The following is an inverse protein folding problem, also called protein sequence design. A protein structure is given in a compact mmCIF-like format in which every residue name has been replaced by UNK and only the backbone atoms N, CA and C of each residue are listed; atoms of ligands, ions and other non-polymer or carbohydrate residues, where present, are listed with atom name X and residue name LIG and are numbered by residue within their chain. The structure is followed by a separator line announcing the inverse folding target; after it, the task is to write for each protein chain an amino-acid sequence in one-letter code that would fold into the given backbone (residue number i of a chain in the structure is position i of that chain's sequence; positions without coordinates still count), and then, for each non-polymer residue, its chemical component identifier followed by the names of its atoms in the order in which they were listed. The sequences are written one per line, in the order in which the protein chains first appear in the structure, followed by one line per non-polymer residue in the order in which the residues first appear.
data_IF_673792957226
#
_entry.id   IF_673792957226
#
_cell.length_a   1.000
_cell.length_b   1.000
_cell.length_c   1.000
_cell.angle_alpha   90.00
_cell.angle_beta   90.00
_cell.angle_gamma   90.00
#
_symmetry.space_group_name_H-M   'P 1'
#
loop_
_entity.id
_entity.type
_entity.pdbx_description
1 polymer ?
#
# COMPACT_ATOMS: atom_id res chain seq x y z
N UNK A 1 -6.65 -6.39 18.49
CA UNK A 1 -7.53 -5.78 17.54
C UNK A 1 -8.67 -6.51 16.97
N UNK A 2 -9.86 -6.07 16.20
CA UNK A 2 -10.50 -7.07 15.43
C UNK A 2 -10.38 -5.67 14.49
N UNK A 3 -11.19 -6.17 13.26
CA UNK A 3 -10.94 -5.56 11.72
C UNK A 3 -12.05 -6.54 10.97
N UNK A 4 -12.33 -5.87 10.16
CA UNK A 4 -13.46 -6.08 8.95
C UNK A 4 -12.86 -6.04 7.38
N UNK A 5 -12.71 -6.97 6.58
CA UNK A 5 -12.40 -6.27 5.36
C UNK A 5 -14.07 -5.81 4.77
N UNK A 6 -14.01 -4.80 4.65
CA UNK A 6 -15.00 -3.43 4.29
C UNK A 6 -15.19 -3.50 2.71
N UNK A 7 -14.36 -3.48 1.82
CA UNK A 7 -14.10 -3.84 0.13
C UNK A 7 -12.95 -4.71 -0.09
N UNK A 8 -12.43 -5.40 -1.13
CA UNK A 8 -11.34 -5.78 -1.86
C UNK A 8 -11.92 -6.02 -3.54
N UNK A 9 -11.00 -5.55 -4.12
CA UNK A 9 -11.01 -6.00 -5.41
C UNK A 9 -9.39 -6.08 -5.91
N UNK A 10 -9.71 -6.84 -7.04
CA UNK A 10 -8.52 -7.01 -7.84
C UNK A 10 -8.58 -6.48 -9.23
N UNK A 11 -6.99 -6.16 -10.05
CA UNK A 11 -7.56 -6.64 -11.05
C UNK A 11 -7.94 -7.15 -12.07
N UNK A 12 -8.55 -7.09 -13.19
CA UNK A 12 -9.41 -8.38 -13.99
C UNK A 12 -8.16 -9.31 -14.63
N UNK A 13 -8.21 -10.25 -14.50
CA UNK A 13 -7.69 -11.98 -14.83
C UNK A 13 -6.05 -12.11 -14.03
N UNK A 14 -6.06 -11.24 -12.93
CA UNK A 14 -5.41 -11.40 -11.82
C UNK A 14 -5.18 -12.67 -11.00
N UNK A 15 -4.39 -13.47 -10.79
CA UNK A 15 -3.97 -14.41 -9.84
C UNK A 15 -4.03 -14.07 -8.86
N UNK A 16 -3.69 -13.60 -7.42
CA UNK A 16 -3.56 -12.94 -5.95
C UNK A 16 -2.35 -13.94 -6.02
N UNK A 17 -1.08 -13.24 -5.55
CA UNK A 17 -0.23 -13.88 -4.95
C UNK A 17 -0.21 -14.21 -4.01
N UNK A 18 -0.82 -14.56 -2.58
CA UNK A 18 -1.49 -14.86 -1.45
C UNK A 18 -3.02 -15.46 -1.72
N UNK A 19 -3.20 -16.19 -1.15
CA UNK A 19 -4.26 -16.62 -0.61
C UNK A 19 -5.09 -15.99 -0.08
N UNK A 20 -6.68 -15.85 -0.30
CA UNK A 20 -7.39 -15.20 0.99
C UNK A 20 -7.09 -15.50 2.32
N UNK A 21 -6.50 -16.24 2.94
CA UNK A 21 -6.28 -16.37 4.30
C UNK A 21 -5.23 -16.00 4.93
N UNK A 22 -3.78 -15.80 3.63
CA UNK A 22 -2.83 -15.42 3.84
C UNK A 22 -2.99 -13.68 3.94
N UNK A 23 -3.91 -13.32 2.80
CA UNK A 23 -4.12 -12.22 2.58
C UNK A 23 -4.79 -11.24 4.08
N UNK A 24 -5.69 -12.05 4.43
CA UNK A 24 -6.61 -11.38 5.92
C UNK A 24 -5.43 -11.92 6.76
N UNK A 25 -4.41 -12.66 7.06
CA UNK A 25 -3.07 -12.37 8.15
C UNK A 25 -1.89 -11.63 7.99
N UNK A 26 -1.97 -10.88 6.50
CA UNK A 26 -1.55 -9.94 6.12
C UNK A 26 -1.78 -8.94 6.13
N UNK A 27 -2.92 -8.33 5.99
CA UNK A 27 -3.94 -7.58 6.64
C UNK A 27 -3.99 -7.28 8.11
N UNK A 28 -4.18 -8.40 8.73
CA UNK A 28 -4.07 -8.14 10.35
C UNK A 28 -2.44 -7.37 10.65
N UNK A 29 -1.82 -7.81 10.06
CA UNK A 29 -0.37 -7.67 10.59
C UNK A 29 0.19 -6.00 9.89
N UNK A 30 -0.20 -5.58 9.22
CA UNK A 30 -0.49 -4.36 8.40
C UNK A 30 -0.80 -3.39 9.47
N UNK A 31 -2.65 -3.92 9.55
CA UNK A 31 -2.91 -2.95 10.74
C UNK A 31 -2.15 -2.94 12.17
N UNK A 32 -1.64 -3.87 12.88
CA UNK A 32 -0.62 -3.97 13.95
C UNK A 32 0.07 -3.12 13.73
N UNK A 33 1.09 -2.74 12.65
CA UNK A 33 2.21 -1.95 11.91
C UNK A 33 1.52 -0.40 12.24
N UNK A 34 0.20 0.05 11.35
CA UNK A 34 -0.16 1.30 11.33
C UNK A 34 -0.46 1.40 12.88
N UNK A 35 -1.27 0.82 13.95
CA UNK A 35 -2.00 0.98 14.88
C UNK A 35 -0.58 1.69 16.31
N UNK A 36 0.56 0.26 15.96
CA UNK A 36 1.64 1.11 16.72
C UNK A 36 2.86 2.05 16.34
N UNK A 37 2.45 2.75 15.33
CA UNK A 37 3.14 4.05 15.04
C UNK A 37 2.23 5.46 15.06
N UNK A 38 0.86 4.46 16.09
CA UNK A 38 -0.27 5.76 16.36
C UNK A 38 0.85 6.89 17.46
N UNK A 39 1.63 5.61 18.14
CA UNK A 39 2.12 5.92 19.43
C UNK A 39 2.84 7.34 19.12
N UNK A 40 3.56 7.49 18.07
CA UNK A 40 4.82 8.81 17.83
C UNK A 40 3.59 9.85 16.75
N UNK A 41 2.30 10.04 16.82
CA UNK A 41 1.53 10.86 15.94
C UNK A 41 1.84 12.18 16.37
N UNK A 42 2.36 12.70 17.48
CA UNK A 42 2.51 14.12 18.18
C UNK A 42 3.52 14.62 17.90
N UNK A 43 4.93 13.43 17.71
CA UNK A 43 5.93 13.86 17.40
C UNK A 43 6.43 14.06 16.30
N UNK A 44 5.55 13.12 15.31
CA UNK A 44 6.17 13.01 13.80
C UNK A 44 5.21 13.48 12.75
N UNK A 45 4.03 14.09 12.96
CA UNK A 45 3.25 14.91 12.15
C UNK A 45 2.12 13.79 11.77
N UNK A 46 1.72 12.55 12.29
CA UNK A 46 0.20 11.43 11.47
C UNK A 46 1.69 10.78 10.54
N UNK A 47 0.84 9.55 9.63
CA UNK A 47 0.98 8.60 9.24
C UNK A 47 0.61 9.16 8.02
N UNK A 48 1.51 9.43 6.73
CA UNK A 48 0.87 9.45 5.26
C UNK A 48 0.40 8.59 4.53
N UNK A 49 1.87 7.02 4.92
CA UNK A 49 1.32 5.86 4.08
C UNK A 49 2.79 5.03 5.08
N UNK A 50 2.19 3.74 4.39
CA UNK A 50 3.69 2.58 4.85
C UNK A 50 4.23 1.91 3.34
N UNK A 51 5.49 1.81 2.90
CA UNK A 51 5.63 1.57 1.66
C UNK A 51 7.01 0.37 2.56
N UNK A 52 6.06 -0.53 1.64
CA UNK A 52 6.96 -2.20 1.61
C UNK A 52 7.49 -2.74 0.84
N UNK A 53 8.62 -2.72 0.23
CA UNK A 53 8.92 -3.40 -1.54
C UNK A 53 9.42 -4.88 -1.32
N UNK A 54 8.67 -5.36 -1.91
CA UNK A 54 8.32 -7.20 -1.93
C UNK A 54 9.34 -7.40 -3.42
N UNK A 55 10.15 -8.63 -3.89
CA UNK A 55 10.62 -8.89 -4.83
C UNK A 55 9.89 -8.59 -6.09
N UNK A 56 8.25 -9.43 -5.52
CA UNK A 56 7.11 -9.09 -6.69
C UNK A 56 6.30 -8.13 -7.14
N UNK A 57 6.15 -7.75 -6.02
CA UNK A 57 4.84 -6.31 -5.73
C UNK A 57 5.64 -5.01 -5.11
N UNK A 58 5.24 -4.20 -4.94
CA UNK A 58 5.45 -2.81 -4.41
C UNK A 58 3.81 -3.25 -3.45
N UNK A 59 4.27 -2.91 -1.83
CA UNK A 59 2.80 -2.41 -1.57
C UNK A 59 2.72 -0.85 -0.71
N UNK A 60 1.59 -0.61 -0.36
CA UNK A 60 1.33 0.76 0.37
C UNK A 60 -0.16 0.20 1.19
N UNK A 61 0.41 1.01 2.52
CA UNK A 61 -1.11 0.77 3.56
C UNK A 61 -1.19 2.38 3.93
N UNK A 62 -2.31 2.70 3.91
CA UNK A 62 -2.76 4.20 3.81
C UNK A 62 -3.27 4.53 4.82
N UNK A 63 -3.23 5.47 5.88
CA UNK A 63 -4.71 5.59 6.55
C UNK A 63 -5.71 6.54 5.51
N UNK A 64 -7.03 6.38 6.07
CA UNK A 64 -8.11 6.85 5.71
C UNK A 64 -8.96 8.12 6.40
N UNK A 65 -7.87 7.61 7.48
CA UNK A 65 -8.18 9.30 8.75
C UNK A 65 -7.31 8.56 10.05
N UNK A 66 -7.47 10.06 10.42
CA UNK A 66 -6.34 10.73 11.38
C UNK A 66 -5.91 9.87 12.67
N UNK A 67 -7.20 9.07 13.04
CA UNK A 67 -7.18 7.79 14.07
C UNK A 67 -6.49 6.35 13.61
N UNK A 68 -6.26 6.17 12.13
CA UNK A 68 -6.00 5.16 11.83
C UNK A 68 -6.75 3.92 11.87
N UNK A 69 -8.01 4.14 12.20
CA UNK A 69 -9.20 3.05 11.90
C UNK A 69 -9.74 2.75 10.93
N UNK A 70 -9.55 3.00 9.79
CA UNK A 70 -9.58 2.47 8.39
C UNK A 70 -8.45 2.50 7.17
N UNK A 71 -8.36 1.95 7.07
CA UNK A 71 -6.95 1.73 6.14
C UNK A 71 -6.89 0.82 4.72
N UNK A 72 -6.82 1.93 3.62
CA UNK A 72 -6.19 0.93 1.76
C UNK A 72 -5.08 0.58 2.34
N UNK A 73 -5.18 -0.97 1.52
CA UNK A 73 -3.99 -1.14 1.23
C UNK A 73 -3.82 -1.78 -0.48
N UNK A 74 -2.87 -1.39 -1.19
CA UNK A 74 -2.60 -1.28 -2.67
C UNK A 74 -1.63 -2.02 -2.28
N UNK A 75 -1.69 -2.89 -3.32
CA UNK A 75 -0.83 -3.89 -4.14
C UNK A 75 -0.73 -3.80 -5.39
N UNK A 76 0.77 -3.49 -6.34
CA UNK A 76 1.67 -3.24 -7.60
C UNK A 76 2.18 -4.10 -7.91
N UNK A 77 2.45 -4.65 -8.76
CA UNK A 77 3.12 -5.48 -9.52
C UNK A 77 4.88 -5.03 -9.77
N UNK A 78 5.63 -5.24 -9.38
CA UNK A 78 6.77 -4.81 -10.28
C UNK A 78 6.70 -5.50 -11.41
N UNK A 79 7.02 -4.54 -12.17
CA UNK A 79 7.71 -4.73 -13.58
C UNK A 79 8.87 -5.87 -13.72
N UNK A 80 8.45 -6.92 -14.27
CA UNK A 80 9.72 -7.76 -14.52
C UNK A 80 10.85 -6.38 -15.42
N UNK A 81 11.31 -7.18 -14.92
CA UNK A 81 12.81 -6.42 -16.03
C UNK A 81 13.28 -7.46 -16.54
N UNK A 82 12.11 -8.20 -17.52
CA UNK A 82 13.11 -9.22 -18.54
C UNK A 82 13.39 -8.42 -20.05
N UNK A 83 13.95 -7.51 -19.98
CA UNK A 83 14.45 -6.81 -20.95
C UNK A 83 15.80 -7.41 -21.27
N UNK A 84 16.25 -8.17 -22.15
CA UNK A 84 17.27 -8.67 -23.28
C UNK A 84 17.56 -7.77 -24.35
N UNK A 85 17.61 -6.08 -23.63
CA UNK A 85 18.21 -5.12 -24.32
C UNK A 85 19.00 -3.65 -23.38
N UNK A 86 19.92 -3.63 -23.74
CA UNK A 86 21.19 -3.35 -22.95
C UNK A 86 20.76 -1.57 -23.19
N UNK A 87 19.99 -1.22 -22.62
CA UNK A 87 19.79 0.52 -22.19
C UNK A 87 19.64 0.31 -20.50
N UNK A 88 21.26 1.11 -19.75
CA UNK A 88 20.83 1.73 -18.72
C UNK A 88 19.57 2.76 -18.86
N UNK A 89 18.48 2.63 -18.13
CA UNK A 89 17.59 3.57 -17.87
C UNK A 89 17.34 3.57 -16.12
N UNK A 90 18.34 4.44 -15.33
CA UNK A 90 17.82 5.15 -13.99
C UNK A 90 16.31 4.73 -13.57
N UNK A 91 15.82 4.03 -12.77
CA UNK A 91 14.70 3.52 -12.58
C UNK A 91 13.94 3.95 -11.36
N UNK A 92 14.56 5.15 -10.76
CA UNK A 92 14.20 5.39 -9.53
C UNK A 92 13.00 5.98 -9.03
N UNK A 93 12.06 6.37 -10.18
CA UNK A 93 10.94 7.54 -10.52
C UNK A 93 9.78 6.86 -10.52
N UNK A 94 9.29 5.72 -10.66
CA UNK A 94 7.98 4.64 -11.13
C UNK A 94 7.09 4.62 -9.63
N UNK A 95 7.94 4.24 -8.58
CA UNK A 95 6.93 4.04 -7.39
C UNK A 95 6.14 5.56 -6.64
N UNK A 96 7.11 6.62 -7.16
CA UNK A 96 6.93 8.25 -6.79
C UNK A 96 5.65 8.47 -7.51
N UNK A 97 5.07 8.32 -8.70
CA UNK A 97 4.13 8.34 -9.62
C UNK A 97 3.25 7.79 -9.14
N UNK A 98 2.53 6.14 -8.89
CA UNK A 98 1.70 5.84 -8.73
C UNK A 98 1.00 6.25 -7.47
N UNK A 99 1.88 6.19 -6.40
CA UNK A 99 1.58 6.79 -4.78
C UNK A 99 1.08 8.28 -4.88
N UNK A 100 1.49 9.34 -5.84
CA UNK A 100 1.20 10.54 -5.86
C UNK A 100 -0.53 10.70 -6.44
N UNK A 101 -0.10 9.89 -7.44
CA UNK A 101 -1.50 9.46 -7.93
C UNK A 101 -3.19 9.19 -6.93
N UNK A 102 -2.67 8.26 -6.17
CA UNK A 102 -3.65 7.78 -5.18
C UNK A 102 -3.79 8.61 -4.07
N UNK A 103 -2.70 9.30 -3.91
CA UNK A 103 -3.06 10.35 -2.97
C UNK A 103 -3.72 12.11 -3.11
N UNK A 104 -3.60 12.39 -4.69
CA UNK A 104 -4.31 13.28 -5.19
C UNK A 104 -5.80 12.77 -5.67
N UNK A 105 -5.96 11.60 -5.79
CA UNK A 105 -7.51 10.59 -5.93
C UNK A 105 -8.11 10.94 -4.07
N UNK A 106 -7.43 10.80 -3.12
CA UNK A 106 -7.82 10.26 -1.67
C UNK A 106 -8.13 11.85 -1.51
N UNK A 107 -7.41 12.62 -1.75
CA UNK A 107 -7.98 14.36 -1.37
C UNK A 107 -8.52 14.41 -2.28
N UNK A 108 -9.16 14.38 -3.27
CA UNK A 108 -10.06 14.89 -4.43
C UNK A 108 -11.97 14.20 -3.48
N UNK A 109 -11.55 13.19 -2.35
CA UNK A 109 -12.83 12.47 -2.40
C UNK A 109 -12.61 12.59 -1.00
N UNK A 110 -11.87 14.03 -0.07
CA UNK A 110 -11.89 14.09 1.63
C UNK A 110 -11.47 13.05 2.28
N UNK A 111 -10.86 12.46 1.84
CA UNK A 111 -10.12 11.20 2.75
C UNK A 111 -8.91 11.48 3.17
N UNK A 112 -7.88 12.66 3.13
CA UNK A 112 -7.40 13.15 3.75
C UNK A 112 -7.19 14.76 4.10
#
# INVERSE_FOLDING_TARGET
MKGSILFSSYKDEIQPLLSRQEYEAFLFKAAIRMGTRKEFLEKLGGINYAFAEYGKINQYTIPLDKEVKTLLLISEDKLSQNSDDGRHHNNNNTSSSSIDRIMKILRKYGMR
#
